data_IF_913731639827
#
_entry.id   IF_913731639827
#
_cell.length_a   1.000
_cell.length_b   1.000
_cell.length_c   1.000
_cell.angle_alpha   90.00
_cell.angle_beta   90.00
_cell.angle_gamma   90.00
#
_symmetry.space_group_name_H-M   'P 1'
#
loop_
_entity.id
_entity.type
_entity.pdbx_description
1 polymer ?
#
# COMPACT_ATOMS: atom_id res chain seq x y z
N UNK A 1 -0.10 11.76 -9.42
CA UNK A 1 1.27 10.86 -9.57
C UNK A 1 1.63 10.25 -9.97
N UNK A 2 2.18 10.66 -10.97
CA UNK A 2 3.43 8.90 -12.19
C UNK A 2 4.38 9.01 -11.40
N UNK A 3 4.55 7.74 -11.62
CA UNK A 3 5.85 7.08 -10.90
C UNK A 3 6.47 7.03 -11.74
N UNK A 4 6.27 5.91 -13.53
CA UNK A 4 6.71 5.96 -14.56
C UNK A 4 6.50 6.17 -15.59
N UNK A 5 6.69 5.37 -17.00
CA UNK A 5 5.40 5.16 -18.06
C UNK A 5 4.39 4.23 -17.99
N UNK A 6 4.77 3.55 -16.54
CA UNK A 6 3.80 1.95 -16.59
C UNK A 6 2.75 2.15 -15.46
N UNK A 7 3.38 3.05 -14.58
CA UNK A 7 2.69 2.56 -13.27
C UNK A 7 2.63 4.38 -12.99
N UNK A 8 1.43 4.07 -12.14
CA UNK A 8 0.85 5.82 -11.22
C UNK A 8 0.11 5.83 -10.35
N UNK A 9 0.19 6.74 -9.31
CA UNK A 9 -0.57 6.75 -8.29
C UNK A 9 -1.77 7.67 -8.58
N UNK A 10 -2.89 7.31 -8.87
CA UNK A 10 -3.88 7.90 -8.99
C UNK A 10 -5.35 8.70 -7.53
N UNK A 11 -5.36 9.58 -6.88
CA UNK A 11 -6.11 9.48 -6.04
C UNK A 11 -7.66 9.12 -5.89
N UNK A 12 -7.90 8.77 -4.89
CA UNK A 12 -9.34 8.05 -4.61
C UNK A 12 -10.25 8.71 -4.99
N UNK A 13 -11.32 8.38 -5.97
CA UNK A 13 -12.30 9.15 -6.84
C UNK A 13 -13.48 8.84 -6.03
N UNK A 14 -13.53 8.24 -4.68
CA UNK A 14 -15.32 7.74 -4.26
C UNK A 14 -15.56 6.49 -4.63
N UNK A 15 -15.45 5.51 -5.75
CA UNK A 15 -15.36 4.63 -6.41
C UNK A 15 -15.11 3.40 -5.52
N UNK A 16 -16.18 2.89 -4.55
CA UNK A 16 -15.75 1.84 -3.96
C UNK A 16 -15.61 0.87 -4.45
N UNK A 17 -16.11 0.61 -5.46
CA UNK A 17 -16.61 -0.88 -5.98
C UNK A 17 -15.43 -1.54 -6.98
N UNK A 18 -14.55 0.52 -7.78
CA UNK A 18 -13.58 -0.32 -7.94
C UNK A 18 -12.27 -1.74 -7.48
N UNK A 19 -12.16 -1.41 -5.60
CA UNK A 19 -11.34 -2.08 -5.01
C UNK A 19 -12.45 -3.85 -4.32
N UNK A 20 -13.65 -3.24 -4.75
CA UNK A 20 -14.63 -4.68 -4.08
C UNK A 20 -14.34 -5.82 -4.44
N UNK A 21 -14.28 -6.23 -5.94
CA UNK A 21 -13.48 -7.42 -6.14
C UNK A 21 -12.31 -8.24 -5.24
N UNK A 22 -11.39 -7.35 -5.21
CA UNK A 22 -9.89 -7.64 -4.54
C UNK A 22 -10.21 -8.19 -3.20
N UNK A 23 -11.17 -7.45 -2.38
CA UNK A 23 -11.63 -7.78 -1.03
C UNK A 23 -12.32 -9.00 -1.13
N UNK A 24 -13.11 -9.45 -1.89
CA UNK A 24 -13.57 -11.04 -1.97
C UNK A 24 -12.87 -11.71 -2.62
N UNK A 25 -11.56 -11.79 -2.72
CA UNK A 25 -10.82 -12.69 -2.87
C UNK A 25 -9.95 -13.22 -1.48
N UNK A 26 -10.22 -14.38 -1.88
CA UNK A 26 -9.44 -15.10 -0.05
C UNK A 26 -7.62 -14.82 0.15
N UNK A 27 -7.81 -14.89 -1.14
CA UNK A 27 -5.75 -14.31 -1.17
C UNK A 27 -5.48 -13.39 -0.68
N UNK A 28 -6.20 -12.37 -0.98
CA UNK A 28 -6.00 -10.89 -0.50
C UNK A 28 -6.33 -10.69 0.86
N UNK A 29 -7.28 -11.24 1.57
CA UNK A 29 -7.99 -11.31 2.40
C UNK A 29 -6.86 -11.52 3.61
N UNK A 30 -6.53 -13.19 2.77
CA UNK A 30 -5.38 -13.39 3.82
C UNK A 30 -4.40 -12.67 4.21
N UNK A 31 -3.85 -12.11 2.71
CA UNK A 31 -2.68 -10.73 3.29
C UNK A 31 -2.59 -9.81 3.91
N UNK A 32 -4.21 -9.35 3.75
CA UNK A 32 -4.56 -7.91 4.52
C UNK A 32 -4.81 -8.49 6.03
N UNK A 33 -5.50 -9.35 6.53
CA UNK A 33 -6.18 -9.64 7.57
C UNK A 33 -5.79 -11.16 8.36
N UNK A 34 -4.96 -11.91 7.53
CA UNK A 34 -4.87 -12.50 8.31
C UNK A 34 -5.32 -13.87 7.86
N UNK A 35 -6.74 -13.93 7.33
CA UNK A 35 -8.19 -14.19 6.96
C UNK A 35 -9.16 -14.34 7.44
N UNK A 36 -10.02 -15.05 7.14
CA UNK A 36 -11.63 -14.78 7.46
C UNK A 36 -12.59 -14.24 6.31
N UNK A 37 -13.43 -13.99 6.36
CA UNK A 37 -14.21 -13.99 5.31
C UNK A 37 -14.06 -12.43 4.56
N UNK A 38 -14.48 -13.15 3.31
CA UNK A 38 -14.69 -11.84 2.07
C UNK A 38 -15.23 -10.47 2.70
N UNK A 39 -14.53 -9.51 2.74
CA UNK A 39 -15.36 -7.95 2.56
C UNK A 39 -16.61 -7.97 2.54
N UNK A 40 -17.61 -8.03 3.04
CA UNK A 40 -19.05 -6.85 2.05
C UNK A 40 -18.82 -6.07 1.65
N UNK A 41 -19.44 -5.16 0.86
CA UNK A 41 -19.76 -3.89 0.20
C UNK A 41 -19.52 -3.02 1.33
N UNK A 42 -20.06 -2.68 2.25
CA UNK A 42 -19.70 -2.06 3.35
C UNK A 42 -19.16 -1.86 4.07
N UNK A 43 -18.52 -2.98 4.48
CA UNK A 43 -17.07 -2.97 5.25
C UNK A 43 -16.05 -2.08 3.90
N UNK A 44 -15.84 -2.56 2.86
CA UNK A 44 -14.89 -2.03 1.79
C UNK A 44 -15.07 -0.48 1.64
N UNK A 45 -16.36 0.11 1.82
CA UNK A 45 -16.26 1.89 1.89
C UNK A 45 -16.24 1.75 3.24
N UNK A 46 -16.82 1.32 3.91
CA UNK A 46 -15.46 1.61 5.52
C UNK A 46 -14.97 2.08 5.68
N UNK A 47 -13.89 0.95 4.83
CA UNK A 47 -12.09 0.74 5.41
C UNK A 47 -11.97 1.88 3.98
N UNK A 48 -12.62 2.29 2.68
CA UNK A 48 -12.22 3.05 2.05
C UNK A 48 -12.28 4.55 2.98
N UNK A 49 -13.60 5.18 3.43
CA UNK A 49 -13.53 6.37 4.20
C UNK A 49 -13.03 6.22 5.00
N UNK A 50 -12.27 5.54 6.16
CA UNK A 50 -11.67 5.59 7.32
C UNK A 50 -10.36 6.02 6.64
N UNK A 51 -9.59 4.96 5.37
CA UNK A 51 -8.19 5.55 4.89
C UNK A 51 -8.10 7.09 4.15
N UNK A 52 -9.10 6.87 3.91
CA UNK A 52 -9.60 7.89 2.84
C UNK A 52 -9.35 9.56 3.99
N UNK A 53 -9.81 9.57 5.07
CA UNK A 53 -9.91 10.28 6.29
C UNK A 53 -8.42 10.13 7.24
N UNK A 54 -7.50 9.66 6.74
CA UNK A 54 -6.49 9.62 8.15
C UNK A 54 -5.47 9.94 6.78
N UNK A 55 -5.15 9.26 6.12
CA UNK A 55 -4.25 9.62 4.60
C UNK A 55 -4.67 10.15 3.50
N UNK A 56 -3.24 10.47 2.25
CA UNK A 56 -3.88 10.39 1.03
C UNK A 56 -3.87 8.55 0.56
N UNK A 57 -5.52 8.89 0.04
CA UNK A 57 -5.68 7.44 -0.67
C UNK A 57 -5.53 7.51 -2.00
N UNK A 58 -5.04 6.36 -2.70
CA UNK A 58 -4.36 6.47 -3.90
C UNK A 58 -4.79 4.86 -4.57
N UNK A 59 -5.66 4.73 -5.81
CA UNK A 59 -5.53 3.69 -6.71
C UNK A 59 -4.22 3.45 -7.09
N UNK A 60 -3.67 2.12 -7.38
CA UNK A 60 -2.37 2.01 -8.57
C UNK A 60 -2.86 1.67 -9.50
N UNK A 61 -2.30 2.38 -10.51
CA UNK A 61 -2.58 1.97 -11.97
C UNK A 61 -1.57 1.62 -12.95
N UNK A 62 -1.76 0.56 -13.38
CA UNK A 62 -0.91 0.25 -14.48
C UNK A 62 -1.34 0.23 -16.10
N UNK A 63 -0.26 0.92 -16.69
CA UNK A 63 -0.64 0.96 -18.38
C UNK A 63 -1.15 -0.61 -19.11
N UNK A 64 -2.30 -0.75 -19.25
CA UNK A 64 -2.77 -1.86 -20.42
C UNK A 64 -3.00 -1.20 -22.08
N UNK A 65 -3.38 -1.89 -22.59
CA UNK A 65 -3.97 -1.77 -23.89
C UNK A 65 -5.21 -1.10 -23.67
N UNK A 66 -5.97 -0.68 -22.36
CA UNK A 66 -6.92 -0.21 -22.55
C UNK A 66 -6.76 1.66 -21.73
N UNK A 67 -5.23 1.16 -21.82
CA UNK A 67 -5.28 2.67 -20.58
C UNK A 67 -5.08 2.35 -19.15
N UNK A 68 -4.94 3.41 -18.62
CA UNK A 68 -4.41 2.98 -17.05
C UNK A 68 -5.63 2.07 -16.12
N UNK A 69 -5.04 1.12 -15.81
CA UNK A 69 -6.21 0.54 -15.25
C UNK A 69 -5.58 -0.01 -13.40
N UNK A 70 -6.46 0.09 -13.08
CA UNK A 70 -6.65 0.13 -11.26
C UNK A 70 -6.14 -1.87 -10.76
N UNK A 71 -5.53 -1.51 -10.18
CA UNK A 71 -4.56 -3.07 -9.81
C UNK A 71 -4.48 -3.53 -8.02
N UNK A 72 -4.34 -2.13 -7.43
CA UNK A 72 -4.47 -2.18 -5.90
C UNK A 72 -4.46 -0.77 -5.66
N UNK A 73 -4.27 -0.72 -4.40
CA UNK A 73 -4.52 0.62 -3.29
C UNK A 73 -3.63 0.45 -2.42
N UNK A 74 -3.24 2.23 -2.14
CA UNK A 74 -2.29 2.23 -1.08
C UNK A 74 -2.72 3.55 -0.20
N UNK A 75 -2.33 3.40 1.13
CA UNK A 75 -2.78 4.79 1.67
C UNK A 75 -1.80 5.36 2.41
N UNK A 76 -1.02 7.02 2.57
CA UNK A 76 -0.52 7.25 2.62
C UNK A 76 -0.10 8.54 3.44
N UNK A 77 -0.02 8.38 5.33
CA UNK A 77 0.42 9.12 6.32
C UNK A 77 1.47 8.84 6.51
N UNK A 78 2.09 10.08 7.77
CA UNK A 78 3.67 9.97 8.34
C UNK A 78 3.74 8.41 9.28
N UNK A 79 2.44 7.77 9.96
CA UNK A 79 2.52 6.87 10.72
C UNK A 79 2.35 5.08 9.88
N UNK A 80 2.14 5.42 8.85
CA UNK A 80 1.73 3.76 7.95
C UNK A 80 0.93 4.52 6.40
N UNK A 81 1.74 3.34 6.02
CA UNK A 81 1.62 2.90 4.22
C UNK A 81 0.96 1.73 3.80
N UNK A 82 -0.35 1.61 4.34
CA UNK A 82 -1.20 0.23 4.10
C UNK A 82 -1.03 0.28 2.26
N UNK A 83 -0.48 -1.23 1.61
CA UNK A 83 -0.56 -1.59 0.41
C UNK A 83 -1.50 -2.37 -0.04
N UNK A 84 -2.16 -2.44 -1.16
CA UNK A 84 -2.25 -3.93 -1.53
C UNK A 84 -2.47 -3.73 -2.76
N UNK A 85 -1.71 -5.14 -3.34
CA UNK A 85 -2.09 -5.15 -4.95
C UNK A 85 -2.78 -6.55 -5.18
N UNK A 86 -4.03 -5.71 -5.96
CA UNK A 86 -5.24 -6.84 -5.35
C UNK A 86 -5.42 -7.72 -6.45
N UNK A 87 -4.76 -7.82 -7.74
CA UNK A 87 -4.71 -8.11 -9.04
C UNK A 87 -3.47 -9.54 -8.94
N UNK A 88 -3.70 -10.71 -8.77
CA UNK A 88 -2.65 -11.93 -8.43
C UNK A 88 -1.65 -11.49 -9.18
N UNK A 89 -1.29 -11.38 -10.58
CA UNK A 89 -0.60 -11.16 -11.68
C UNK A 89 -0.14 -10.14 -11.73
N UNK A 90 -0.35 -9.03 -10.61
CA UNK A 90 1.12 -7.73 -10.51
C UNK A 90 1.74 -8.36 -9.18
N UNK A 91 1.43 -8.79 -8.63
CA UNK A 91 2.02 -9.74 -7.42
C UNK A 91 3.59 -10.29 -7.57
N UNK A 92 4.74 -9.77 -6.96
CA UNK A 92 6.35 -10.54 -7.27
C UNK A 92 6.68 -9.68 -8.65
N UNK A 93 6.53 -8.73 -8.77
CA UNK A 93 6.82 -7.75 -9.88
C UNK A 93 7.28 -6.40 -9.98
N UNK A 94 7.82 -6.32 -7.92
CA UNK A 94 8.11 -4.94 -8.20
C UNK A 94 7.36 -3.72 -7.92
N UNK A 95 6.16 -4.00 -8.48
CA UNK A 95 5.30 -2.99 -8.27
C UNK A 95 5.22 -1.75 -7.07
N UNK A 96 5.54 -2.79 -6.04
CA UNK A 96 5.25 -2.26 -4.72
C UNK A 96 6.23 -1.45 -4.37
N UNK A 97 7.32 -2.04 -4.62
CA UNK A 97 9.01 -1.62 -4.30
C UNK A 97 8.61 -0.29 -5.24
N UNK A 98 8.15 0.14 -6.36
CA UNK A 98 8.44 1.06 -6.77
C UNK A 98 6.94 2.07 -6.13
N UNK A 99 6.29 1.51 -6.00
CA UNK A 99 4.70 2.59 -4.97
C UNK A 99 5.48 3.24 -3.85
N UNK A 100 6.59 1.80 -2.89
CA UNK A 100 7.18 2.27 -1.80
C UNK A 100 7.91 3.91 -1.96
N UNK A 101 8.93 3.52 -3.07
CA UNK A 101 9.95 4.57 -3.05
C UNK A 101 9.17 6.19 -3.54
N UNK A 102 8.23 6.05 -4.36
CA UNK A 102 7.39 6.99 -4.93
C UNK A 102 6.48 7.63 -3.79
N UNK A 103 6.02 7.23 -2.49
CA UNK A 103 5.69 7.68 -1.60
C UNK A 103 6.85 7.94 -0.30
N UNK A 104 7.87 7.50 -0.43
CA UNK A 104 8.76 7.66 0.28
C UNK A 104 9.59 9.38 -0.08
N UNK A 105 9.46 9.70 -1.34
CA UNK A 105 9.62 10.97 -2.32
C UNK A 105 8.80 11.84 -1.88
N UNK A 106 7.59 11.53 -1.87
CA UNK A 106 6.47 12.46 -1.27
C UNK A 106 6.68 12.64 0.24
N UNK A 107 6.89 11.93 1.01
CA UNK A 107 7.25 11.96 2.31
C UNK A 107 8.57 12.80 2.49
N UNK A 108 9.31 12.85 1.27
CA UNK A 108 10.60 14.09 1.82
C UNK A 108 10.03 15.25 1.36
N UNK A 109 9.03 15.49 0.32
CA UNK A 109 7.99 16.64 -0.46
C UNK A 109 7.77 17.15 1.10
N UNK A 110 7.09 16.90 1.70
CA UNK A 110 6.44 16.49 3.35
C UNK A 110 7.28 17.40 4.40
N UNK A 111 8.33 17.00 4.28
CA UNK A 111 9.38 17.51 5.11
C UNK A 111 9.53 16.11 6.58
N UNK A 112 8.54 15.13 6.09
CA UNK A 112 9.04 13.85 6.92
C UNK A 112 10.58 13.06 7.48
N UNK A 113 10.98 13.33 8.75
CA UNK A 113 12.15 12.76 8.79
C UNK A 113 12.09 11.16 8.57
N UNK A 114 11.33 10.62 9.11
CA UNK A 114 10.71 9.42 8.89
C UNK A 114 9.37 8.66 8.42
N UNK A 115 9.10 7.90 8.08
CA UNK A 115 7.84 7.06 7.68
C UNK A 115 7.81 5.69 8.26
N UNK A 116 6.66 4.96 8.42
CA UNK A 116 6.16 3.97 9.31
C UNK A 116 5.14 3.59 8.85
N UNK A 117 5.51 2.03 9.14
CA UNK A 117 3.97 1.25 8.37
C UNK A 117 3.99 0.38 10.30
N UNK A 118 2.60 0.17 9.99
CA UNK A 118 1.93 0.01 11.67
C UNK A 118 2.56 -1.04 12.02
N UNK A 119 2.21 -2.26 11.42
CA UNK A 119 2.51 -3.50 11.49
C UNK A 119 2.32 -4.22 9.69
N UNK A 120 3.71 -5.20 9.87
CA UNK A 120 3.27 -5.94 8.89
C UNK A 120 3.85 -7.32 9.32
N UNK A 121 2.75 -8.49 8.97
CA UNK A 121 3.20 -9.55 9.61
C UNK A 121 3.96 -10.68 9.32
N UNK A 122 4.20 -11.58 9.79
CA UNK A 122 5.58 -12.27 9.74
C UNK A 122 5.02 -12.92 8.64
N UNK A 123 3.66 -13.68 8.38
CA UNK A 123 3.43 -14.50 7.30
C UNK A 123 3.63 -14.12 5.82
N UNK A 124 3.47 -12.67 6.09
CA UNK A 124 3.31 -11.50 4.39
C UNK A 124 5.04 -11.96 4.17
N UNK A 125 5.45 -12.79 3.45
CA UNK A 125 7.09 -12.38 3.41
C UNK A 125 6.91 -11.26 1.91
N UNK A 126 6.31 -11.24 1.49
CA UNK A 126 6.32 -10.40 0.09
C UNK A 126 6.55 -8.86 0.35
N UNK A 127 5.47 -8.44 1.56
CA UNK A 127 5.08 -7.08 1.90
C UNK A 127 6.43 -6.89 2.90
N UNK A 128 7.08 -7.68 3.49
CA UNK A 128 8.28 -7.93 4.31
C UNK A 128 9.56 -7.59 3.20
N UNK A 129 9.60 -8.03 2.60
CA UNK A 129 10.26 -8.10 1.22
C UNK A 129 11.05 -6.58 0.79
N UNK A 130 9.61 -6.23 0.48
CA UNK A 130 9.43 -4.76 -0.40
C UNK A 130 10.12 -4.00 0.57
N UNK A 131 9.04 -3.78 1.68
CA UNK A 131 9.62 -2.71 2.80
C UNK A 131 10.83 -2.75 2.96
N UNK A 132 11.58 -3.97 3.30
CA UNK A 132 12.89 -4.09 3.85
C UNK A 132 13.63 -3.77 2.75
N UNK A 133 13.24 -4.11 1.18
CA UNK A 133 14.55 -3.36 0.08
C UNK A 133 14.70 -1.83 0.10
N UNK A 134 13.33 -1.11 0.61
CA UNK A 134 13.22 -0.07 0.57
C UNK A 134 13.77 0.77 2.13
N UNK A 135 14.33 0.16 2.57
CA UNK A 135 15.48 0.83 3.33
C UNK A 135 14.65 0.64 4.95
N UNK A 136 13.28 0.12 4.85
CA UNK A 136 12.48 0.16 6.35
C UNK A 136 13.04 -1.14 7.20
N UNK A 137 13.27 -0.39 8.47
CA UNK A 137 13.66 -1.68 9.24
C UNK A 137 12.41 -2.00 10.31
N UNK A 138 12.52 -2.98 10.89
CA UNK A 138 11.66 -3.58 12.09
C UNK A 138 12.16 -2.69 13.47
N UNK A 139 11.65 -2.07 14.08
CA UNK A 139 11.85 -0.95 15.56
C UNK A 139 10.55 -1.63 16.52
N UNK A 140 9.61 -2.40 16.75
CA UNK A 140 8.86 -2.97 17.22
C UNK A 140 7.80 -4.48 17.60
N UNK A 141 8.08 -5.32 18.04
CA UNK A 141 7.33 -6.25 18.13
C UNK A 141 5.93 -6.48 18.29
N UNK A 142 5.17 -6.53 17.60
CA UNK A 142 3.54 -6.73 17.77
C UNK A 142 3.13 -8.50 17.74
N UNK A 143 2.00 -8.69 18.27
CA UNK A 143 1.64 -10.17 18.42
C UNK A 143 1.57 -10.95 16.94
N UNK A 144 1.43 -10.01 15.61
CA UNK A 144 1.58 -10.45 14.32
C UNK A 144 2.81 -10.64 13.80
N UNK A 145 3.56 -9.59 13.68
CA UNK A 145 4.44 -9.14 13.51
C UNK A 145 5.65 -8.65 14.01
N UNK A 146 5.63 -7.10 13.10
CA UNK A 146 6.21 -6.09 13.57
C UNK A 146 6.07 -4.59 12.79
N UNK A 147 6.65 -3.49 13.61
CA UNK A 147 6.33 -2.10 12.89
C UNK A 147 7.64 -1.99 12.75
N UNK A 148 7.47 -1.48 11.43
CA UNK A 148 8.73 -0.70 10.68
C UNK A 148 9.03 0.75 10.46
N UNK A 149 9.87 1.21 10.16
CA UNK A 149 10.13 2.07 10.13
C UNK A 149 11.54 2.22 9.49
N UNK A 150 11.26 3.86 8.35
CA UNK A 150 12.71 4.36 7.77
C UNK A 150 13.08 5.94 8.11
N UNK A 151 14.40 6.21 8.09
CA UNK A 151 15.05 7.48 8.19
C UNK A 151 14.70 7.73 6.81
N UNK A 152 14.25 9.34 6.35
CA UNK A 152 15.04 9.99 5.41
C UNK A 152 16.18 10.42 5.62
N UNK A 153 17.09 10.37 5.09
CA UNK A 153 18.15 11.62 5.36
C UNK A 153 17.98 12.62 4.53
N UNK A 154 19.21 13.66 5.19
CA UNK A 154 18.68 15.04 4.37
C UNK A 154 19.14 14.96 3.06
N UNK A 155 20.04 14.43 2.59
CA UNK A 155 21.04 13.85 1.12
C UNK A 155 19.63 13.43 0.19
N UNK A 156 18.67 12.31 0.94
CA UNK A 156 17.38 12.02 0.11
C UNK A 156 16.08 12.78 0.24
N UNK A 157 16.22 13.93 0.63
CA UNK A 157 15.24 15.31 0.77
C UNK A 157 15.06 15.72 -0.05
#
# INVERSE_FOLDING_TARGET
MPIDDELRLRRFDGNYDTGLPWYQDPETVLLVDGGGDPYARSRVRRMYDYLAAHGELYWIEVRTEKGFTPIGDVTFWQEDMPIVIGLPQYRGRGVGGRVIEALCQRARELNYHNVYVNEIYDFNAGSRRCFERAGFVPYEKTERGARYVRRLTEEER
#
